data_IF_480821090291
#
_entry.id   IF_480821090291
#
_cell.length_a   1.000
_cell.length_b   1.000
_cell.length_c   1.000
_cell.angle_alpha   90.00
_cell.angle_beta   90.00
_cell.angle_gamma   90.00
#
_symmetry.space_group_name_H-M   'P 1'
#
loop_
_entity.id
_entity.type
_entity.pdbx_description
1 polymer ?
#
# COMPACT_ATOMS: atom_id res chain seq x y z
N UNK A 1 -5.03 17.61 -7.99
CA UNK A 1 -3.95 17.45 -7.10
C UNK A 1 -3.50 16.32 -7.03
N UNK A 2 -2.42 15.68 -6.28
CA UNK A 2 -1.56 14.75 -5.95
C UNK A 2 -2.32 13.32 -5.32
N UNK A 3 -3.32 13.94 -4.14
CA UNK A 3 -3.98 12.94 -3.74
C UNK A 3 -5.25 12.33 -4.26
N UNK A 4 -5.64 12.94 -5.85
CA UNK A 4 -6.58 12.41 -6.40
C UNK A 4 -5.82 11.62 -7.41
N UNK A 5 -4.87 11.92 -7.95
CA UNK A 5 -4.02 10.82 -8.48
C UNK A 5 -3.38 9.48 -7.72
N UNK A 6 -3.43 9.51 -6.56
CA UNK A 6 -2.85 8.58 -5.91
C UNK A 6 -4.12 7.52 -5.74
N UNK A 7 -5.24 8.59 -5.61
CA UNK A 7 -6.54 7.59 -5.40
C UNK A 7 -6.63 6.63 -6.50
N UNK A 8 -6.56 7.69 -8.07
CA UNK A 8 -7.33 7.40 -9.02
C UNK A 8 -6.14 5.82 -9.28
N UNK A 9 -4.95 5.83 -8.81
CA UNK A 9 -4.04 4.65 -9.51
C UNK A 9 -4.10 3.56 -8.51
N UNK A 10 -4.05 3.79 -6.94
CA UNK A 10 -4.16 2.78 -6.34
C UNK A 10 -5.64 1.93 -6.46
N UNK A 11 -7.05 2.94 -6.74
CA UNK A 11 -8.46 2.19 -7.37
C UNK A 11 -8.27 1.29 -8.86
N UNK A 12 -7.48 1.67 -9.76
CA UNK A 12 -6.71 0.52 -10.74
C UNK A 12 -6.54 -0.27 -10.56
N UNK A 13 -5.26 0.06 -9.68
CA UNK A 13 -4.85 -1.73 -9.21
C UNK A 13 -5.89 -2.33 -8.42
N UNK A 14 -6.69 -1.69 -7.52
CA UNK A 14 -7.32 -2.49 -6.81
C UNK A 14 -8.22 -3.03 -7.56
N UNK A 15 -9.01 -2.50 -8.43
CA UNK A 15 -9.43 -2.76 -9.65
C UNK A 15 -9.54 -3.92 -10.19
N UNK A 16 -8.03 -4.02 -10.73
CA UNK A 16 -7.74 -4.96 -11.30
C UNK A 16 -7.77 -6.19 -10.33
N UNK A 17 -6.86 -6.11 -9.83
CA UNK A 17 -6.72 -7.32 -8.06
C UNK A 17 -8.19 -7.71 -8.23
N UNK A 18 -9.48 -6.75 -7.99
CA UNK A 18 -10.89 -7.25 -7.99
C UNK A 18 -10.94 -8.51 -8.76
N UNK A 19 -10.60 -8.04 -10.08
CA UNK A 19 -11.40 -8.77 -11.84
C UNK A 19 -10.25 -10.19 -11.71
N UNK A 20 -9.59 -10.09 -10.97
CA UNK A 20 -8.75 -11.27 -11.10
C UNK A 20 -8.66 -12.11 -10.09
N UNK A 21 -9.50 -11.56 -8.98
CA UNK A 21 -9.68 -12.45 -7.80
C UNK A 21 -8.82 -12.46 -6.63
N UNK A 22 -8.46 -11.74 -6.56
CA UNK A 22 -7.10 -11.46 -5.49
C UNK A 22 -7.58 -10.72 -4.53
N UNK A 23 -8.84 -10.27 -4.14
CA UNK A 23 -9.86 -9.33 -3.25
C UNK A 23 -9.87 -9.87 -2.80
N UNK A 24 -10.65 -10.09 -1.27
CA UNK A 24 -12.05 -10.47 -0.96
C UNK A 24 -13.20 -9.78 -1.09
N UNK A 25 -14.38 -10.63 -1.32
CA UNK A 25 -15.71 -10.35 -1.80
C UNK A 25 -15.87 -8.78 -1.49
N UNK A 26 -16.22 -8.54 -0.22
CA UNK A 26 -16.56 -7.43 0.46
C UNK A 26 -15.89 -6.07 0.15
N UNK A 27 -14.91 -6.61 -0.41
CA UNK A 27 -13.98 -5.11 -0.77
C UNK A 27 -14.11 -4.09 -1.74
N UNK A 28 -14.55 -3.00 -1.88
CA UNK A 28 -15.01 -1.91 -2.64
C UNK A 28 -13.34 -1.65 -2.61
N UNK A 29 -13.01 -1.14 -4.57
CA UNK A 29 -11.97 -0.77 -4.76
C UNK A 29 -11.70 0.96 -4.49
N UNK A 30 -12.96 1.72 -5.27
CA UNK A 30 -12.45 2.90 -5.00
C UNK A 30 -12.70 3.57 -3.03
N UNK A 31 -13.44 2.61 -2.11
CA UNK A 31 -13.37 3.17 -0.54
C UNK A 31 -12.10 2.12 -0.35
N UNK A 32 -11.54 1.56 -0.54
CA UNK A 32 -10.37 1.30 -0.25
C UNK A 32 -9.15 1.78 -0.90
N UNK A 33 -9.09 1.87 -1.79
CA UNK A 33 -8.22 3.31 -2.45
C UNK A 33 -8.11 4.58 -1.78
N UNK A 34 -9.59 5.34 -1.27
CA UNK A 34 -9.50 6.41 -1.04
C UNK A 34 -9.34 6.44 0.87
N UNK A 35 -9.09 5.23 1.17
CA UNK A 35 -9.04 4.84 2.76
C UNK A 35 -7.02 4.78 2.79
N UNK A 36 -6.77 3.95 1.68
CA UNK A 36 -5.63 3.62 1.83
C UNK A 36 -4.82 4.80 1.41
N UNK A 37 -4.89 5.69 0.51
CA UNK A 37 -3.97 6.96 0.22
C UNK A 37 -4.45 8.29 1.96
N UNK A 38 -5.38 8.24 2.18
CA UNK A 38 -5.52 8.85 3.52
C UNK A 38 -4.56 8.03 4.76
N UNK A 39 -4.48 7.11 5.26
CA UNK A 39 -4.06 6.36 5.76
C UNK A 39 -2.21 6.48 6.09
N UNK A 40 -1.71 6.26 4.14
CA UNK A 40 -0.70 6.71 3.90
C UNK A 40 0.14 8.38 4.51
N UNK A 41 -0.99 8.84 3.79
CA UNK A 41 -0.89 10.70 4.09
C UNK A 41 -0.47 10.84 5.42
N UNK A 42 -1.66 10.47 6.60
CA UNK A 42 -1.53 10.41 7.98
C UNK A 42 -0.29 9.82 8.75
N UNK A 43 0.28 8.77 8.42
CA UNK A 43 1.78 8.05 8.71
C UNK A 43 2.58 8.72 8.18
N UNK A 44 2.73 9.37 6.89
CA UNK A 44 3.70 9.71 6.26
C UNK A 44 3.46 11.31 7.27
N UNK A 45 2.51 12.48 7.35
CA UNK A 45 2.85 13.38 8.45
C UNK A 45 2.98 13.15 9.53
N UNK A 46 2.69 12.22 10.29
CA UNK A 46 2.78 12.13 11.80
C UNK A 46 4.73 11.68 12.03
N UNK A 47 5.18 11.03 11.30
CA UNK A 47 6.55 10.52 10.83
C UNK A 47 7.30 11.73 10.62
N UNK A 48 6.89 12.73 9.63
CA UNK A 48 7.62 13.83 9.37
C UNK A 48 7.65 14.80 11.02
N UNK A 49 6.45 14.93 11.40
CA UNK A 49 6.37 15.61 12.47
C UNK A 49 7.57 15.24 13.72
N UNK A 50 6.82 13.54 14.20
CA UNK A 50 7.67 13.19 15.30
C UNK A 50 9.69 12.43 14.97
N UNK A 51 9.67 12.57 13.96
CA UNK A 51 11.21 11.67 13.24
C UNK A 51 11.85 12.19 12.88
N UNK A 52 11.35 13.25 11.88
CA UNK A 52 12.10 13.48 10.31
C UNK A 52 12.17 12.45 9.30
N UNK A 53 10.57 11.98 9.42
CA UNK A 53 11.05 10.87 8.88
C UNK A 53 11.63 9.32 8.96
N UNK A 54 12.50 9.67 9.95
CA UNK A 54 13.74 8.22 9.97
C UNK A 54 12.61 6.84 10.66
N UNK A 55 10.93 7.03 11.04
CA UNK A 55 10.49 6.14 11.52
C UNK A 55 9.69 5.72 10.44
N UNK A 56 9.59 6.45 8.92
CA UNK A 56 8.14 6.25 8.10
C UNK A 56 8.37 4.74 7.31
N UNK A 57 9.49 3.92 7.01
CA UNK A 57 9.39 2.98 6.66
C UNK A 57 8.73 2.02 7.46
N UNK A 58 9.37 2.22 8.91
CA UNK A 58 8.15 1.06 9.81
C UNK A 58 6.93 0.98 9.96
N UNK A 59 6.08 2.65 9.88
CA UNK A 59 4.87 2.50 10.01
C UNK A 59 4.06 2.43 8.58
N UNK A 60 5.18 2.44 7.19
CA UNK A 60 4.40 2.00 6.39
C UNK A 60 4.48 0.22 6.60
N UNK A 61 5.46 -0.01 6.87
CA UNK A 61 5.68 -1.62 6.92
C UNK A 61 4.02 -2.23 7.59
N UNK A 62 4.05 -1.46 8.96
CA UNK A 62 2.71 -1.06 9.90
C UNK A 62 1.57 -1.39 9.33
N UNK A 63 1.33 -0.26 8.57
CA UNK A 63 -0.16 -0.27 7.66
C UNK A 63 0.02 -1.34 7.12
N UNK A 64 1.41 -2.01 5.73
CA UNK A 64 0.96 -2.94 4.58
C UNK A 64 0.29 -4.08 5.79
N UNK A 65 1.23 -4.50 7.38
CA UNK A 65 1.05 -5.69 8.01
C UNK A 65 -0.59 -6.13 8.38
N UNK A 66 -1.66 -4.43 8.27
CA UNK A 66 -3.16 -4.14 8.74
C UNK A 66 -3.83 -4.09 7.65
N UNK A 67 -3.10 -3.73 7.08
CA UNK A 67 -4.40 -3.61 5.39
C UNK A 67 -4.38 -4.50 4.48
N UNK A 68 -3.60 -5.42 4.49
CA UNK A 68 -3.00 -6.35 3.30
C UNK A 68 -4.16 -7.27 3.68
N UNK A 69 -4.18 -8.00 5.13
CA UNK A 69 -5.05 -8.91 5.68
C UNK A 69 -6.66 -8.87 5.74
N UNK A 70 -7.06 -7.78 5.45
CA UNK A 70 -8.47 -6.83 5.30
C UNK A 70 -8.73 -6.91 3.66
N UNK A 71 -7.94 -6.65 2.86
CA UNK A 71 -8.60 -6.72 1.54
C UNK A 71 -7.72 -7.97 0.38
N UNK A 72 -7.18 -8.79 0.98
CA UNK A 72 -6.59 -9.55 0.19
C UNK A 72 -7.01 -10.77 0.50
N UNK A 73 -6.79 -11.87 -0.73
CA UNK A 73 -7.86 -13.33 -0.22
C UNK A 73 -6.61 -14.07 0.54
N UNK A 74 -6.28 -15.26 1.23
CA UNK A 74 -5.64 -15.89 1.79
C UNK A 74 -4.60 -16.53 0.66
N UNK A 75 -4.97 -16.65 -0.32
CA UNK A 75 -3.74 -17.11 -1.14
C UNK A 75 -3.12 -16.17 -1.44
N UNK A 76 -3.50 -14.82 -1.91
CA UNK A 76 -2.80 -14.11 -2.80
C UNK A 76 -1.94 -13.14 -1.34
N UNK A 77 -1.95 -12.96 0.18
CA UNK A 77 -1.85 -12.99 1.41
C UNK A 77 -0.22 -14.30 1.39
N UNK A 78 -0.27 -15.42 1.30
CA UNK A 78 0.69 -16.07 1.23
C UNK A 78 1.78 -15.77 0.57
N UNK A 79 1.47 -15.44 -0.86
CA UNK A 79 2.18 -15.23 -2.07
C UNK A 79 2.82 -13.92 -2.27
N UNK A 80 2.32 -12.91 -1.41
CA UNK A 80 2.98 -11.60 -1.24
C UNK A 80 4.53 -11.94 -1.11
N UNK A 81 5.13 -11.08 -1.41
CA UNK A 81 7.04 -11.46 -0.46
C UNK A 81 6.90 -9.56 0.29
N UNK A 82 7.10 -9.57 1.24
CA UNK A 82 6.99 -8.33 1.67
C UNK A 82 8.38 -8.24 2.85
N UNK A 83 9.37 -8.97 2.08
CA UNK A 83 10.46 -8.98 2.97
C UNK A 83 11.89 -7.53 1.89
N UNK A 84 12.61 -7.35 3.22
CA UNK A 84 13.07 -6.33 2.82
C UNK A 84 14.32 -6.66 1.73
N UNK A 85 14.65 -8.43 0.96
CA UNK A 85 15.52 -8.46 0.31
C UNK A 85 14.82 -7.97 -1.12
N UNK A 86 13.07 -8.45 -1.05
CA UNK A 86 12.28 -7.96 -2.52
C UNK A 86 12.50 -6.01 -2.46
N UNK A 87 12.76 -5.49 -1.50
CA UNK A 87 12.70 -4.09 -1.67
C UNK A 87 14.09 -4.02 -1.90
N UNK A 88 14.90 -4.38 -1.55
CA UNK A 88 16.68 -4.26 -1.91
C UNK A 88 16.38 -4.41 -3.94
N UNK A 89 15.82 -5.28 -4.22
CA UNK A 89 15.77 -5.61 -5.54
C UNK A 89 15.13 -4.91 -6.18
N UNK A 90 14.06 -4.35 -5.73
CA UNK A 90 13.61 -3.14 -6.93
C UNK A 90 13.89 -1.73 -6.64
N UNK A 91 14.66 -1.47 -5.69
CA UNK A 91 15.38 -0.54 -5.64
C UNK A 91 16.62 -0.72 -6.47
N UNK A 92 16.87 -1.63 -7.13
CA UNK A 92 18.03 -1.65 -8.40
C UNK A 92 17.05 -1.78 -9.54
N UNK A 93 16.23 -2.15 -9.53
CA UNK A 93 14.90 -2.06 -10.98
C UNK A 93 14.62 -0.62 -11.24
N UNK A 94 14.47 0.32 -10.39
CA UNK A 94 13.87 1.42 -10.45
C UNK A 94 15.16 2.56 -10.75
N UNK A 95 15.44 3.39 -11.83
CA UNK A 95 16.68 4.34 -11.47
C UNK A 95 16.63 5.61 -10.29
N UNK A 96 17.69 5.81 -9.54
CA UNK A 96 17.20 6.65 -8.43
C UNK A 96 16.78 8.16 -9.59
N UNK A 97 15.90 8.52 -9.32
CA UNK A 97 15.19 10.10 -9.76
C UNK A 97 15.91 11.09 -9.70
#
# INVERSE_FOLDING_TARGET
GPFLRWQQTTHDLLAQAKQNGELLPHVNPTETADLYVAAFTGIQAVSQTLTNYRDLEQRYISLQRHVLPSIATPSILTALDLTPQRTTHLARLVPAY
#
